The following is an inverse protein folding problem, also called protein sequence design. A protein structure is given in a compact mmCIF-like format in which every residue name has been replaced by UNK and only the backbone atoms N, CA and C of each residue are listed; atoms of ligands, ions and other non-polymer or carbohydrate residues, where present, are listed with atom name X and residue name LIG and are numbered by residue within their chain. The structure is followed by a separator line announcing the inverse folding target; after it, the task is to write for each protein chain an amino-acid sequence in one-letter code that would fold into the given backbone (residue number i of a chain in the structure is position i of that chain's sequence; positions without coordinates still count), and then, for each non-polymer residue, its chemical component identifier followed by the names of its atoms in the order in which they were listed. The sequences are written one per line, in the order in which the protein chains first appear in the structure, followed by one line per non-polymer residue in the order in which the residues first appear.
data_IF_264623655354
#
_entry.id   IF_264623655354
#
_cell.length_a   1.000
_cell.length_b   1.000
_cell.length_c   1.000
_cell.angle_alpha   90.00
_cell.angle_beta   90.00
_cell.angle_gamma   90.00
#
_symmetry.space_group_name_H-M   'P 1'
#
loop_
_entity.id
_entity.type
_entity.pdbx_description
1 polymer ?
#
# COMPACT_ATOMS: atom_id res chain seq x y z
N UNK A 1 16.84 2.52 -7.55
CA UNK A 1 16.33 3.28 -6.62
C UNK A 1 14.62 3.74 -6.20
N UNK A 2 13.58 2.73 -7.15
CA UNK A 2 12.27 2.52 -7.78
C UNK A 2 11.50 1.62 -6.41
N UNK A 3 11.73 1.01 -5.48
CA UNK A 3 11.15 0.16 -4.89
C UNK A 3 11.04 1.29 -3.39
N UNK A 4 11.99 1.48 -3.44
CA UNK A 4 12.25 2.48 -2.04
C UNK A 4 11.27 3.43 -1.72
N UNK A 5 11.31 4.60 -2.85
CA UNK A 5 10.53 5.63 -3.35
C UNK A 5 8.65 5.19 -3.46
N UNK A 6 8.69 4.00 -3.79
CA UNK A 6 7.17 3.06 -3.97
C UNK A 6 6.58 2.59 -2.55
N UNK A 7 8.03 2.27 -1.51
CA UNK A 7 7.05 2.15 -0.42
C UNK A 7 7.17 3.30 0.56
N UNK A 8 8.04 4.22 0.48
CA UNK A 8 7.76 5.28 1.07
C UNK A 8 6.76 6.07 0.80
N UNK A 9 6.07 6.08 -0.67
CA UNK A 9 4.50 6.78 -1.49
C UNK A 9 3.58 5.76 -0.96
N UNK A 10 3.39 4.48 -0.49
CA UNK A 10 2.41 3.61 -0.03
C UNK A 10 2.30 3.74 1.29
N UNK A 11 3.58 3.64 2.39
CA UNK A 11 3.57 4.68 3.61
C UNK A 11 2.03 5.92 3.78
N UNK A 12 2.78 6.84 3.26
CA UNK A 12 2.05 8.30 2.69
C UNK A 12 0.58 8.18 2.32
N UNK A 13 0.51 7.52 1.26
CA UNK A 13 -0.80 7.00 0.91
C UNK A 13 -1.63 6.49 1.77
N UNK A 14 -1.05 5.13 2.79
CA UNK A 14 -1.73 4.74 4.13
C UNK A 14 -2.45 5.28 4.69
N UNK A 15 -1.34 6.44 5.65
CA UNK A 15 -1.30 7.09 6.47
C UNK A 15 -2.66 7.91 6.09
N UNK A 16 -2.29 8.40 4.49
CA UNK A 16 -3.19 9.80 4.33
C UNK A 16 -4.79 9.22 4.24
N UNK A 17 -4.72 7.93 4.13
CA UNK A 17 -6.41 7.10 3.84
C UNK A 17 -6.89 6.65 4.88
N UNK A 18 -6.03 6.16 6.02
CA UNK A 18 -6.62 6.39 7.33
C UNK A 18 -6.86 7.61 8.11
N UNK A 19 -6.07 8.74 7.61
CA UNK A 19 -6.72 10.45 8.31
C UNK A 19 -7.89 10.61 7.57
N UNK A 20 -8.27 10.52 6.28
CA UNK A 20 -9.35 11.01 5.60
C UNK A 20 -10.72 10.41 6.34
N UNK A 21 -10.69 8.96 6.06
CA UNK A 21 -11.13 7.92 6.33
C UNK A 21 -11.53 8.51 7.87
N UNK A 22 -11.09 8.57 8.96
CA UNK A 22 -11.16 8.78 10.19
C UNK A 22 -11.60 9.98 10.13
N UNK A 23 -11.36 11.12 9.60
CA UNK A 23 -12.50 12.29 9.47
C UNK A 23 -13.79 11.74 9.06
N UNK A 24 -13.94 11.45 8.17
CA UNK A 24 -15.32 10.99 7.59
C UNK A 24 -15.87 9.97 8.40
N UNK A 25 -15.37 9.68 10.16
CA UNK A 25 -16.02 8.68 10.50
C UNK A 25 -16.52 7.22 10.33
N UNK A 26 -15.29 6.72 9.59
CA UNK A 26 -15.71 5.51 9.15
C UNK A 26 -14.72 4.33 9.96
N UNK A 27 -15.35 3.25 9.84
CA UNK A 27 -14.40 2.30 10.60
C UNK A 27 -12.79 2.39 10.20
N UNK A 28 -11.68 2.22 10.96
CA UNK A 28 -10.17 1.71 10.99
C UNK A 28 -10.31 0.62 9.95
N UNK A 29 -11.17 -0.26 9.92
CA UNK A 29 -11.19 -1.42 9.21
C UNK A 29 -11.34 -1.23 7.91
N UNK A 30 -12.59 -0.44 7.51
CA UNK A 30 -13.11 -0.10 6.05
C UNK A 30 -11.83 1.08 5.47
N UNK A 31 -11.11 1.81 5.96
CA UNK A 31 -10.41 2.61 5.65
C UNK A 31 -9.23 1.21 5.14
N UNK A 32 -8.92 0.28 5.99
CA UNK A 32 -7.34 -0.19 5.79
C UNK A 32 -7.75 -0.70 4.59
N UNK A 33 -8.86 -1.56 4.19
CA UNK A 33 -9.50 -2.34 3.28
C UNK A 33 -9.81 -1.43 2.30
N UNK A 34 -9.95 -0.37 2.19
CA UNK A 34 -9.94 0.79 0.97
C UNK A 34 -8.33 0.74 0.38
N UNK A 35 -7.52 1.43 1.61
CA UNK A 35 -6.09 1.50 1.13
C UNK A 35 -5.55 0.12 0.72
N UNK A 36 -5.28 -1.11 0.75
CA UNK A 36 -5.44 -2.57 0.68
C UNK A 36 -5.43 -2.71 -0.71
N UNK A 37 -6.38 -2.32 -0.57
CA UNK A 37 -7.14 -2.96 -2.35
C UNK A 37 -6.40 -1.80 -3.29
N UNK A 38 -6.79 -0.51 -2.92
CA UNK A 38 -6.30 0.77 -3.85
C UNK A 38 -5.11 0.62 -4.40
N UNK A 39 -3.88 0.01 -3.35
CA UNK A 39 -2.33 0.00 -3.01
C UNK A 39 -2.42 -1.37 -3.77
N UNK A 40 -2.68 -2.43 -4.13
CA UNK A 40 -2.38 -3.53 -4.54
C UNK A 40 -2.73 -3.69 -6.18
N UNK A 41 -3.89 -2.71 -6.30
CA UNK A 41 -3.95 -2.32 -7.27
C UNK A 41 -2.72 -1.82 -8.40
N UNK A 42 -2.81 -0.82 -7.47
CA UNK A 42 -1.31 -0.15 -7.41
C UNK A 42 0.18 -0.76 -7.99
N UNK A 43 0.33 -1.37 -7.47
CA UNK A 43 1.47 -2.66 -7.13
C UNK A 43 1.46 -3.47 -8.55
N UNK A 44 0.45 -3.93 -8.67
CA UNK A 44 0.17 -4.70 -9.71
C UNK A 44 0.14 -3.78 -11.39
N UNK A 45 -0.16 -2.59 -11.12
CA UNK A 45 0.13 -1.87 -12.47
C UNK A 45 1.46 -1.68 -12.36
N UNK A 46 2.08 -1.24 -11.33
CA UNK A 46 3.75 -1.09 -11.31
C UNK A 46 4.45 -2.01 -11.92
N UNK A 47 4.36 -3.43 -11.45
CA UNK A 47 4.90 -4.57 -11.95
C UNK A 47 4.74 -4.62 -13.37
N UNK A 48 3.53 -4.72 -14.04
CA UNK A 48 2.84 -4.98 -15.34
C UNK A 48 3.65 -3.59 -15.86
N UNK A 49 3.83 -2.47 -15.86
CA UNK A 49 5.08 -1.52 -16.63
C UNK A 49 6.48 -1.82 -16.71
N UNK A 50 6.87 -2.80 -15.75
CA UNK A 50 7.92 -3.14 -15.38
C UNK A 50 8.10 -4.40 -16.71
N UNK A 51 7.38 -5.33 -16.43
CA UNK A 51 7.17 -6.58 -17.70
C UNK A 51 7.07 -5.83 -18.93
N UNK A 52 6.21 -4.97 -18.88
CA UNK A 52 5.96 -4.71 -20.66
C UNK A 52 6.63 -3.51 -21.28
N UNK A 53 7.72 -2.97 -20.42
CA UNK A 53 8.23 -1.56 -20.69
C UNK A 53 9.77 -2.43 -20.37
N UNK A 54 10.53 -3.62 -19.64
CA UNK A 54 11.63 -3.21 -19.85
C UNK A 54 11.75 -5.37 -20.14
N UNK A 55 10.47 -5.74 -20.36
CA UNK A 55 10.56 -7.25 -20.88
C UNK A 55 11.30 -7.99 -20.08
N UNK A 56 11.06 -8.16 -18.63
CA UNK A 56 11.24 -8.80 -17.37
C UNK A 56 10.16 -9.95 -17.36
N UNK A 57 10.36 -11.26 -17.12
CA UNK A 57 9.36 -12.25 -16.76
C UNK A 57 9.01 -11.57 -14.99
N UNK A 58 7.48 -12.01 -15.48
CA UNK A 58 6.07 -12.18 -14.03
C UNK A 58 6.91 -12.37 -12.72
N UNK A 59 7.72 -13.31 -12.66
CA UNK A 59 8.60 -14.46 -11.76
C UNK A 59 9.70 -13.26 -11.06
N UNK A 60 10.24 -12.40 -12.37
CA UNK A 60 11.35 -11.71 -11.56
C UNK A 60 10.75 -10.62 -11.13
N UNK A 61 9.30 -9.71 -11.38
CA UNK A 61 8.96 -8.67 -11.00
C UNK A 61 8.28 -8.85 -9.40
N UNK A 62 7.79 -10.41 -9.38
CA UNK A 62 6.76 -10.83 -8.26
C UNK A 62 6.76 -10.29 -7.18
N UNK A 63 8.83 -10.96 -6.40
CA UNK A 63 9.09 -10.16 -5.26
C UNK A 63 8.89 -8.69 -4.73
N UNK A 64 9.33 -8.45 -5.72
CA UNK A 64 9.32 -7.14 -5.90
C UNK A 64 7.78 -6.44 -5.57
N UNK A 65 6.56 -6.82 -6.52
CA UNK A 65 5.37 -6.81 -6.15
C UNK A 65 5.02 -6.91 -4.84
N UNK A 66 5.81 -7.95 -4.06
CA UNK A 66 5.50 -8.63 -2.46
C UNK A 66 6.19 -7.53 -2.06
N UNK A 67 7.27 -6.90 -1.74
CA UNK A 67 7.80 -6.23 -1.02
C UNK A 67 7.07 -4.90 -0.69
N UNK A 68 6.87 -4.38 -2.31
CA UNK A 68 6.10 -3.14 -2.36
C UNK A 68 4.54 -2.91 -1.76
N UNK A 69 3.79 -4.27 -1.74
CA UNK A 69 2.84 -4.30 -1.20
C UNK A 69 2.69 -4.82 0.87
N UNK A 70 3.54 -5.98 1.28
CA UNK A 70 3.57 -5.77 2.25
C UNK A 70 4.17 -5.40 3.11
N UNK A 71 5.19 -4.86 2.47
CA UNK A 71 5.48 -3.50 3.66
C UNK A 71 4.62 -2.75 3.94
N UNK A 72 4.24 -1.75 3.02
CA UNK A 72 3.22 -0.74 3.79
C UNK A 72 1.96 -0.96 4.05
N UNK A 73 1.68 -2.03 4.00
CA UNK A 73 0.09 -3.13 4.25
C UNK A 73 0.49 -3.82 5.88
N UNK A 74 1.43 -3.99 6.03
CA UNK A 74 2.12 -4.26 7.53
C UNK A 74 2.17 -2.95 8.19
N UNK A 75 2.78 -2.12 7.96
CA UNK A 75 3.23 -0.63 8.50
C UNK A 75 1.33 0.08 8.64
N UNK A 76 1.00 0.02 7.68
CA UNK A 76 -0.30 0.79 8.24
C UNK A 76 -1.70 -0.42 9.03
N UNK A 77 -1.20 -1.72 8.83
CA UNK A 77 -2.34 -2.62 9.69
C UNK A 77 -1.94 -2.49 10.90
N UNK A 78 -0.03 -2.56 11.47
CA UNK A 78 0.46 -2.27 12.99
C UNK A 78 -0.29 -1.16 13.61
N UNK A 79 -0.06 0.26 12.70
CA UNK A 79 -0.43 1.82 13.17
C UNK A 79 -1.93 1.75 13.35
N UNK A 80 -2.86 1.01 12.49
CA UNK A 80 -4.65 0.87 12.86
C UNK A 80 -5.10 1.26 14.20
N UNK A 81 -4.40 0.29 14.77
CA UNK A 81 -5.00 -0.23 16.32
C UNK A 81 -4.22 1.08 17.26
N UNK A 82 -3.15 2.24 16.79
CA UNK A 82 -2.91 3.54 17.65
C UNK A 82 -3.47 4.43 17.08
N UNK A 83 -4.25 4.36 15.81
CA UNK A 83 -4.97 5.68 15.48
C UNK A 83 -6.75 5.20 15.81
N UNK A 84 -7.19 4.08 16.53
CA UNK A 84 -8.35 4.11 16.68
C UNK A 84 -8.47 4.32 18.44
N UNK A 85 -7.26 4.62 19.01
CA UNK A 85 -7.24 4.39 20.42
C UNK A 85 -7.42 5.87 21.27
N UNK A 86 -7.31 6.61 20.25
CA UNK A 86 -7.13 8.64 20.61
C UNK A 86 -9.32 8.26 21.67
N UNK A 87 -9.20 8.25 22.31
CA UNK A 87 -10.33 8.24 23.07
C UNK A 87 -9.78 8.99 24.59
#
# INVERSE_FOLDING_TARGET
MRTLIIIAIGILVGLLTMWVMRKARKSPRTAFLAFAILWLAFCLYNMWVGVSSAGYAVTEELPFLAINFLVPVGVVFALRKRIGRAH
#
